data_IF_036280539525
#
_entry.id   IF_036280539525
#
_cell.length_a   1.000
_cell.length_b   1.000
_cell.length_c   1.000
_cell.angle_alpha   90.00
_cell.angle_beta   90.00
_cell.angle_gamma   90.00
#
_symmetry.space_group_name_H-M   'P 1'
#
loop_
_entity.id
_entity.type
_entity.pdbx_description
1 polymer ?
#
# COMPACT_ATOMS: atom_id res chain seq x y z
N UNK A 1 10.48 -18.97 -9.63
CA UNK A 1 10.38 -18.37 -11.15
C UNK A 1 9.20 -17.73 -11.64
N UNK A 2 9.01 -16.59 -11.47
CA UNK A 2 7.66 -16.22 -12.55
C UNK A 2 7.79 -16.05 -13.82
N UNK A 3 6.29 -16.95 -14.47
CA UNK A 3 6.16 -17.04 -16.05
C UNK A 3 6.42 -15.45 -16.75
N UNK A 4 6.27 -13.94 -16.14
CA UNK A 4 6.51 -12.85 -16.58
C UNK A 4 7.90 -12.48 -16.89
N UNK A 5 8.72 -13.05 -16.21
CA UNK A 5 10.65 -12.94 -16.52
C UNK A 5 11.11 -13.50 -17.63
N UNK A 6 10.50 -14.22 -18.38
CA UNK A 6 11.13 -14.93 -19.61
C UNK A 6 10.24 -13.90 -21.04
N UNK A 7 9.98 -13.09 -20.89
CA UNK A 7 9.24 -12.70 -22.01
C UNK A 7 9.79 -11.20 -22.11
N UNK A 8 10.95 -10.71 -23.49
CA UNK A 8 11.37 -9.43 -23.51
C UNK A 8 10.81 -8.73 -23.80
N UNK A 9 9.48 -7.35 -23.24
CA UNK A 9 8.40 -6.74 -23.59
C UNK A 9 8.82 -5.47 -24.52
N UNK A 10 9.00 -6.04 -26.03
CA UNK A 10 9.19 -4.78 -27.01
C UNK A 10 7.89 -3.95 -26.95
N UNK A 11 7.28 -3.94 -26.17
CA UNK A 11 5.84 -2.89 -26.74
C UNK A 11 6.33 -1.16 -26.11
N UNK A 12 5.60 -0.64 -26.10
CA UNK A 12 5.46 0.48 -25.69
C UNK A 12 4.40 0.94 -24.49
N UNK A 13 3.74 -0.36 -24.02
CA UNK A 13 2.69 -0.56 -23.41
C UNK A 13 3.54 -1.41 -22.37
N UNK A 14 4.63 -1.78 -21.76
CA UNK A 14 5.61 -2.53 -21.42
C UNK A 14 6.01 -1.79 -19.66
N UNK A 15 4.98 -1.04 -19.22
CA UNK A 15 4.89 -0.61 -17.99
C UNK A 15 4.48 -1.23 -16.90
N UNK A 16 5.15 -1.30 -15.87
CA UNK A 16 5.11 -2.25 -14.71
C UNK A 16 3.72 -1.71 -14.32
N UNK A 17 2.88 -2.27 -14.07
CA UNK A 17 1.89 -2.18 -13.25
C UNK A 17 1.45 -2.38 -11.68
N UNK A 18 2.47 -2.91 -11.27
CA UNK A 18 3.44 -3.44 -9.34
C UNK A 18 3.20 -1.90 -8.99
N UNK A 19 3.72 -0.68 -9.88
CA UNK A 19 3.86 0.47 -8.88
C UNK A 19 2.45 1.67 -8.91
N UNK A 20 1.81 1.38 -7.81
CA UNK A 20 1.05 2.33 -7.56
C UNK A 20 0.64 3.12 -6.45
N UNK A 21 0.03 4.21 -6.72
CA UNK A 21 -0.23 5.24 -5.77
C UNK A 21 -1.41 5.11 -4.56
N UNK A 22 -0.97 4.91 -3.25
CA UNK A 22 -2.40 4.76 -2.49
C UNK A 22 -2.19 5.57 -1.50
N UNK A 23 -3.58 6.03 -1.12
CA UNK A 23 -4.07 6.72 -0.10
C UNK A 23 -4.04 6.32 1.35
N UNK A 24 -3.81 6.64 2.82
CA UNK A 24 -3.64 6.21 3.72
C UNK A 24 -4.02 7.63 4.69
N UNK A 25 -4.92 6.94 6.06
CA UNK A 25 -4.98 7.92 6.77
C UNK A 25 -3.91 7.71 7.86
N UNK A 26 -2.97 8.77 8.30
CA UNK A 26 -2.06 9.53 9.03
C UNK A 26 -2.17 10.02 10.24
N UNK A 27 -2.26 9.36 11.38
CA UNK A 27 -2.30 10.26 12.42
C UNK A 27 -1.28 11.44 12.48
N UNK A 28 -1.81 12.48 12.45
CA UNK A 28 -1.18 13.65 12.15
C UNK A 28 -0.58 14.17 14.19
N UNK A 29 -0.56 13.80 15.14
CA UNK A 29 -0.37 13.57 16.23
C UNK A 29 0.33 12.84 16.98
N UNK A 30 0.37 11.80 15.96
CA UNK A 30 1.44 10.51 16.29
C UNK A 30 2.48 10.79 17.66
N UNK A 31 3.01 11.78 17.38
CA UNK A 31 4.22 11.80 18.64
C UNK A 31 3.54 12.45 19.51
N UNK A 32 2.69 12.72 19.78
CA UNK A 32 2.15 13.77 20.65
C UNK A 32 0.72 12.77 21.59
N UNK A 33 1.27 11.76 22.42
CA UNK A 33 0.89 11.43 23.11
C UNK A 33 -0.37 10.72 23.90
N UNK A 34 -0.54 12.75 24.69
CA UNK A 34 -1.70 13.30 25.08
C UNK A 34 -2.83 13.81 23.97
N UNK A 35 -2.15 14.27 22.78
CA UNK A 35 -3.54 14.89 21.61
C UNK A 35 -4.54 13.56 20.88
N UNK A 36 -5.66 13.56 21.28
CA UNK A 36 -6.61 13.67 20.56
C UNK A 36 -5.82 12.84 18.53
N UNK A 37 -6.50 11.76 18.90
CA UNK A 37 -5.90 11.20 17.25
C UNK A 37 -6.65 12.52 16.11
N UNK A 38 -5.56 12.51 14.76
CA UNK A 38 -6.25 13.29 14.39
C UNK A 38 -6.23 12.61 12.83
N UNK A 39 -6.46 12.03 12.12
CA UNK A 39 -6.18 11.42 10.87
C UNK A 39 -6.51 11.81 9.89
N UNK A 40 -5.27 12.28 8.84
CA UNK A 40 -5.34 12.96 8.00
C UNK A 40 -4.66 12.01 6.86
N UNK A 41 -5.40 12.55 5.44
CA UNK A 41 -5.33 11.51 4.26
C UNK A 41 -4.20 11.72 3.78
N UNK A 42 -3.21 10.78 3.65
CA UNK A 42 -1.67 11.19 2.71
C UNK A 42 -1.76 10.52 1.49
N UNK A 43 -1.35 10.53 0.45
CA UNK A 43 -0.69 9.82 -0.59
C UNK A 43 0.50 8.85 -0.28
N UNK A 44 0.92 8.17 -0.84
CA UNK A 44 2.02 7.08 -0.86
C UNK A 44 2.47 6.92 -2.18
N UNK A 45 3.50 6.16 -2.52
CA UNK A 45 3.73 5.44 -3.47
C UNK A 45 4.64 4.37 -3.33
N UNK A 46 4.38 3.35 -4.43
CA UNK A 46 5.10 1.45 -4.07
C UNK A 46 5.19 0.64 -5.05
N UNK A 47 5.37 -0.02 -4.84
CA UNK A 47 5.47 -1.24 -5.81
C UNK A 47 4.31 -2.47 -4.95
N UNK A 48 3.32 -2.52 -5.60
CA UNK A 48 2.23 -3.53 -5.21
C UNK A 48 3.11 -4.88 -5.46
N UNK A 49 3.62 -5.80 -4.35
CA UNK A 49 4.04 -6.97 -4.35
C UNK A 49 3.58 -7.99 -4.11
N UNK A 50 2.82 -8.39 -3.05
CA UNK A 50 1.94 -9.16 -2.73
C UNK A 50 0.09 -8.74 -2.62
N UNK A 51 -1.04 -9.95 -2.71
CA UNK A 51 -2.16 -9.10 -2.15
C UNK A 51 -1.97 -10.76 -0.92
N UNK A 52 -2.62 -10.35 0.31
CA UNK A 52 -2.68 -11.28 0.71
C UNK A 52 -4.69 -11.28 1.26
N UNK A 53 -5.45 -12.42 1.34
CA UNK A 53 -6.58 -12.94 1.96
C UNK A 53 -6.91 -13.81 2.78
N UNK A 54 -7.49 -13.15 3.75
CA UNK A 54 -7.39 -13.31 5.48
C UNK A 54 -8.61 -13.57 5.57
N UNK A 55 -9.13 -14.99 5.51
CA UNK A 55 -10.47 -15.19 5.91
C UNK A 55 -9.88 -15.57 7.38
N UNK A 56 -10.98 -14.69 8.19
CA UNK A 56 -11.45 -15.23 9.81
C UNK A 56 -12.70 -15.78 9.95
N UNK A 57 -12.68 -16.44 10.51
CA UNK A 57 -13.93 -16.84 10.81
C UNK A 57 -14.22 -16.48 11.99
N UNK A 58 -15.64 -16.39 11.95
CA UNK A 58 -16.68 -15.89 13.44
C UNK A 58 -15.50 -16.77 15.01
N UNK A 59 -15.18 -15.82 15.46
CA UNK A 59 -14.57 -16.24 16.63
C UNK A 59 -14.36 -14.92 17.81
N UNK A 60 -15.22 -15.38 18.85
CA UNK A 60 -15.40 -14.20 20.22
C UNK A 60 -14.01 -13.37 20.61
N UNK A 61 -12.72 -14.23 20.47
CA UNK A 61 -11.69 -13.64 20.72
C UNK A 61 -11.04 -11.99 20.01
N UNK A 62 -11.99 -11.79 18.96
CA UNK A 62 -11.53 -10.76 18.31
C UNK A 62 -13.09 -9.81 17.97
N UNK A 63 -14.24 -10.31 19.40
CA UNK A 63 -15.15 -10.02 19.13
C UNK A 63 -16.34 -9.92 17.44
N UNK A 64 -15.67 -11.05 16.66
CA UNK A 64 -16.14 -11.10 15.40
C UNK A 64 -17.96 -11.81 15.55
N UNK A 65 -19.33 -11.61 15.52
CA UNK A 65 -20.21 -12.32 15.15
C UNK A 65 -20.41 -13.15 14.07
N UNK A 66 -19.58 -12.92 13.20
CA UNK A 66 -19.84 -13.22 11.50
C UNK A 66 -18.11 -14.16 11.01
N UNK A 67 -17.87 -14.07 10.21
CA UNK A 67 -16.78 -14.46 9.42
C UNK A 67 -16.39 -12.87 8.86
N UNK A 68 -15.18 -13.18 8.70
CA UNK A 68 -15.29 -12.02 7.39
C UNK A 68 -13.59 -12.09 6.52
N UNK A 69 -13.69 -11.49 5.91
CA UNK A 69 -12.36 -11.22 5.01
C UNK A 69 -11.48 -9.64 4.76
N UNK A 70 -10.05 -10.59 5.72
CA UNK A 70 -9.46 -9.05 5.81
C UNK A 70 -8.60 -9.44 4.17
N UNK A 71 -8.75 -7.69 3.55
CA UNK A 71 -7.66 -8.15 2.38
C UNK A 71 -6.75 -7.04 2.42
N UNK A 72 -5.45 -7.67 2.33
CA UNK A 72 -4.06 -6.73 2.95
C UNK A 72 -3.29 -6.34 1.80
N UNK A 73 -2.60 -5.40 1.24
CA UNK A 73 -1.69 -5.14 0.50
C UNK A 73 -0.30 -5.56 1.22
N UNK A 74 0.26 -6.14 0.46
CA UNK A 74 2.41 -6.40 0.60
C UNK A 74 2.70 -5.23 -0.43
N UNK A 75 3.17 -4.12 -0.18
CA UNK A 75 4.01 -2.64 -0.67
C UNK A 75 5.19 -2.36 -0.24
N UNK A 76 6.08 -2.69 -1.01
CA UNK A 76 7.15 -2.02 -0.83
C UNK A 76 7.05 -0.11 -0.90
N UNK A 77 7.60 0.79 -0.29
CA UNK A 77 7.55 2.08 -0.68
C UNK A 77 8.35 2.56 -1.34
N UNK A 78 8.11 3.59 -2.43
CA UNK A 78 9.26 4.48 -2.80
C UNK A 78 9.52 5.20 -2.33
N UNK A 79 10.84 5.28 -2.15
CA UNK A 79 11.12 6.95 -1.99
C UNK A 79 11.07 8.37 -3.07
N UNK A 80 10.20 9.03 -2.21
CA UNK A 80 10.18 10.14 -3.47
C UNK A 80 11.35 11.04 -3.38
N UNK A 81 11.84 11.27 -4.48
CA UNK A 81 12.77 11.93 -4.64
C UNK A 81 12.45 13.49 -5.34
N UNK A 82 11.93 13.63 -6.13
CA UNK A 82 11.14 15.08 -6.45
C UNK A 82 9.69 15.02 -7.05
N UNK A 83 8.90 16.58 -7.37
CA UNK A 83 7.52 16.50 -8.25
C UNK A 83 7.90 17.22 -8.93
N UNK A 84 7.48 16.93 -10.41
CA UNK A 84 7.64 17.72 -11.44
C UNK A 84 6.63 19.05 -11.38
N UNK A 85 6.55 20.24 -12.16
CA UNK A 85 5.70 21.19 -12.05
C UNK A 85 4.57 20.46 -12.12
N UNK A 86 3.65 19.25 -13.04
CA UNK A 86 2.80 18.87 -13.03
C UNK A 86 1.94 18.08 -11.82
N UNK A 87 2.61 18.10 -11.18
CA UNK A 87 2.60 16.99 -10.01
C UNK A 87 2.97 15.65 -10.14
N UNK A 88 3.98 15.49 -11.30
CA UNK A 88 3.74 13.42 -11.18
C UNK A 88 5.44 13.38 -10.50
N UNK A 89 4.88 12.34 -9.40
CA UNK A 89 6.33 12.51 -8.54
C UNK A 89 7.40 11.16 -9.31
N UNK A 90 8.56 11.59 -9.05
CA UNK A 90 9.67 10.59 -9.30
C UNK A 90 10.24 10.17 -7.78
N UNK A 91 10.29 8.81 -8.37
CA UNK A 91 10.91 7.94 -7.43
C UNK A 91 11.86 6.48 -8.25
N UNK A 92 13.38 6.37 -7.58
CA UNK A 92 14.42 5.51 -8.24
C UNK A 92 14.45 4.29 -6.75
N UNK A 93 14.34 4.65 -6.12
CA UNK A 93 14.56 3.41 -4.87
C UNK A 93 13.23 3.13 -4.38
N UNK A 94 13.61 1.92 -4.00
CA UNK A 94 12.60 0.68 -3.10
C UNK A 94 12.53 1.52 -1.48
N UNK A 95 12.01 1.54 -0.46
CA UNK A 95 12.31 1.47 0.51
C UNK A 95 11.44 0.19 1.26
N UNK A 96 10.91 0.40 2.84
CA UNK A 96 10.54 -0.37 3.42
C UNK A 96 9.62 -0.96 3.01
N UNK A 97 9.18 -2.57 3.21
CA UNK A 97 7.86 -3.34 3.49
C UNK A 97 7.05 -3.25 4.33
N UNK A 98 5.37 -2.83 3.96
CA UNK A 98 4.73 -2.83 4.69
C UNK A 98 3.08 -3.41 4.25
N UNK A 99 2.17 -3.71 5.18
CA UNK A 99 1.16 -4.46 5.10
C UNK A 99 -0.17 -3.59 5.16
N UNK A 100 -0.43 -2.92 4.35
CA UNK A 100 -2.09 -1.82 4.22
C UNK A 100 -3.40 -2.99 4.36
N UNK A 101 -3.81 -2.43 5.19
CA UNK A 101 -5.60 -3.21 4.99
C UNK A 101 -5.81 -2.10 3.62
N UNK A 102 -6.32 -3.17 2.76
CA UNK A 102 -7.11 -2.54 1.45
C UNK A 102 -8.21 -1.85 1.95
N UNK A 103 -9.08 -2.09 2.75
CA UNK A 103 -10.33 -1.60 2.97
C UNK A 103 -10.40 -0.31 3.65
N UNK A 104 -9.51 0.08 4.35
CA UNK A 104 -9.09 1.68 5.14
C UNK A 104 -8.96 2.78 4.41
N UNK A 105 -10.30 3.33 4.20
CA UNK A 105 -10.16 4.46 3.61
C UNK A 105 -10.83 6.18 4.01
#
# INVERSE_FOLDING_TARGET
MYASSLHRRTAEDSRDATFIRYDMLFDSNERRHRADENFVKKSYYGQLQNIFVARIPATQDLDLSQPEILILAGIRSCALESVNRLNMPRYSKLGAYEVVDMSCV
#
